data_IF_925245402807
#
_entry.id   IF_925245402807
#
_cell.length_a   1.000
_cell.length_b   1.000
_cell.length_c   1.000
_cell.angle_alpha   90.00
_cell.angle_beta   90.00
_cell.angle_gamma   90.00
#
_symmetry.space_group_name_H-M   'P 1'
#
loop_
_entity.id
_entity.type
_entity.pdbx_description
1 polymer ?
#
# COMPACT_ATOMS: atom_id res chain seq x y z
N UNK A 1 -23.44 20.93 -22.13
CA UNK A 1 -22.88 21.29 -20.95
C UNK A 1 -23.52 19.44 -20.71
N UNK A 2 -23.55 18.81 -21.39
CA UNK A 2 -23.67 17.20 -20.92
C UNK A 2 -22.80 16.16 -21.15
N UNK A 3 -21.58 17.20 -21.23
CA UNK A 3 -19.91 16.16 -22.07
C UNK A 3 -19.37 16.04 -20.70
N UNK A 4 -19.13 15.67 -19.72
CA UNK A 4 -18.61 15.11 -18.91
C UNK A 4 -18.78 13.51 -18.53
N UNK A 5 -19.75 13.22 -18.54
CA UNK A 5 -20.03 11.67 -18.59
C UNK A 5 -20.55 11.05 -19.77
N UNK A 6 -20.20 11.69 -20.66
CA UNK A 6 -19.80 10.96 -22.13
C UNK A 6 -18.24 10.26 -22.91
N UNK A 7 -18.09 9.26 -22.49
CA UNK A 7 -17.19 8.77 -23.14
C UNK A 7 -16.70 8.84 -24.23
N UNK A 8 -15.72 10.10 -24.35
CA UNK A 8 -15.17 10.62 -25.70
C UNK A 8 -12.96 10.68 -25.41
N UNK A 9 -12.66 10.94 -26.89
CA UNK A 9 -11.81 11.49 -26.26
C UNK A 9 -11.31 12.91 -25.83
N UNK A 10 -10.43 13.00 -25.14
CA UNK A 10 -10.20 14.83 -24.52
C UNK A 10 -8.90 14.81 -24.42
N UNK A 11 -8.57 15.98 -24.30
CA UNK A 11 -7.30 16.84 -24.16
C UNK A 11 -6.76 17.70 -23.25
N UNK A 12 -7.98 17.74 -21.91
CA UNK A 12 -8.06 18.55 -21.32
C UNK A 12 -8.40 18.00 -19.48
N UNK A 13 -9.00 16.88 -19.83
CA UNK A 13 -9.11 16.51 -18.41
C UNK A 13 -9.60 14.79 -18.35
N UNK A 14 -9.91 14.05 -18.12
CA UNK A 14 -10.53 12.66 -17.69
C UNK A 14 -11.12 12.33 -16.64
N UNK A 15 -12.31 11.61 -16.24
CA UNK A 15 -12.25 10.99 -14.83
C UNK A 15 -12.42 10.01 -14.82
N UNK A 16 -12.02 9.07 -13.70
CA UNK A 16 -11.81 7.75 -13.84
C UNK A 16 -12.34 7.60 -12.31
N UNK A 17 -13.53 6.42 -12.55
CA UNK A 17 -14.41 6.23 -11.21
C UNK A 17 -14.46 5.22 -10.34
N UNK A 18 -14.23 4.63 -9.30
CA UNK A 18 -14.57 3.19 -9.08
C UNK A 18 -16.00 3.18 -8.27
N UNK A 19 -16.94 2.19 -9.23
CA UNK A 19 -18.28 1.89 -9.14
C UNK A 19 -18.51 0.76 -8.32
N UNK A 20 -19.26 0.82 -7.10
CA UNK A 20 -20.11 -0.47 -6.79
C UNK A 20 -20.98 -1.80 -7.08
N UNK A 21 -20.93 -2.63 -7.29
CA UNK A 21 -22.35 -3.78 -7.73
C UNK A 21 -23.73 -3.31 -7.78
N UNK A 22 -23.91 -2.18 -7.17
CA UNK A 22 -24.91 -0.69 -6.76
C UNK A 22 -24.39 0.41 -7.95
N UNK A 23 -23.89 0.41 -8.45
CA UNK A 23 -23.17 1.87 -9.51
C UNK A 23 -22.93 3.29 -8.98
N UNK A 24 -22.70 2.73 -7.32
CA UNK A 24 -22.71 4.25 -6.33
C UNK A 24 -21.33 4.19 -6.76
N UNK A 25 -20.98 5.42 -6.91
CA UNK A 25 -19.36 5.64 -7.08
C UNK A 25 -18.70 6.30 -5.37
N UNK A 26 -17.77 5.21 -5.55
CA UNK A 26 -16.74 4.97 -3.85
C UNK A 26 -15.83 5.35 -3.96
N UNK A 27 -15.16 5.95 -5.45
CA UNK A 27 -14.10 6.16 -5.82
C UNK A 27 -13.79 7.46 -7.10
N UNK A 28 -12.91 8.07 -6.74
CA UNK A 28 -12.93 9.45 -8.00
C UNK A 28 -11.41 9.96 -7.86
N UNK A 29 -11.22 9.47 -9.65
CA UNK A 29 -9.38 9.84 -9.39
C UNK A 29 -9.93 10.84 -10.57
N UNK A 30 -9.55 12.17 -10.93
CA UNK A 30 -9.58 13.46 -11.97
C UNK A 30 -7.92 13.16 -12.65
N UNK A 31 -7.58 12.79 -13.68
CA UNK A 31 -6.45 13.39 -14.70
C UNK A 31 -6.67 14.55 -15.27
N UNK A 32 -5.79 15.88 -14.81
CA UNK A 32 -6.33 16.88 -16.16
C UNK A 32 -4.44 17.31 -16.04
N UNK A 33 -4.68 18.54 -17.62
CA UNK A 33 -3.23 19.29 -17.30
C UNK A 33 -2.39 20.32 -16.77
N UNK A 34 -3.63 20.93 -15.80
CA UNK A 34 -3.53 21.44 -14.75
C UNK A 34 -4.37 21.23 -13.39
N UNK A 35 -4.36 21.77 -11.97
CA UNK A 35 -5.08 21.90 -11.18
C UNK A 35 -6.44 22.54 -11.52
N UNK A 36 -6.71 23.49 -12.21
CA UNK A 36 -8.02 24.62 -12.37
C UNK A 36 -8.91 23.49 -13.29
N UNK A 37 -8.38 22.76 -14.36
CA UNK A 37 -9.13 21.84 -15.40
C UNK A 37 -9.43 20.62 -14.34
N UNK A 38 -8.18 20.02 -13.31
CA UNK A 38 -8.84 18.83 -12.59
C UNK A 38 -10.11 19.80 -11.61
N UNK A 39 -10.00 20.74 -11.00
CA UNK A 39 -11.37 21.11 -10.30
C UNK A 39 -12.42 21.56 -11.23
N UNK A 40 -12.38 21.71 -12.24
CA UNK A 40 -13.58 22.21 -12.89
C UNK A 40 -14.32 21.00 -13.52
N UNK A 41 -13.25 19.44 -13.98
CA UNK A 41 -14.05 18.39 -14.40
C UNK A 41 -14.55 17.54 -13.06
N UNK A 42 -14.03 17.92 -11.90
CA UNK A 42 -14.43 16.88 -10.67
C UNK A 42 -15.65 18.09 -10.11
N UNK A 43 -15.65 19.29 -10.28
CA UNK A 43 -16.87 19.76 -9.81
C UNK A 43 -18.18 19.63 -11.41
N UNK A 44 -18.02 19.19 -12.44
CA UNK A 44 -18.89 19.19 -13.15
C UNK A 44 -19.21 17.59 -13.30
N UNK A 45 -18.52 16.74 -12.97
CA UNK A 45 -18.48 15.15 -12.81
C UNK A 45 -19.55 15.39 -11.31
N UNK A 46 -19.45 15.92 -10.49
CA UNK A 46 -20.30 16.15 -9.29
C UNK A 46 -21.59 16.38 -9.11
N UNK A 47 -21.83 17.41 -9.94
CA UNK A 47 -22.78 17.97 -10.36
C UNK A 47 -23.77 16.83 -11.50
N UNK A 48 -23.08 16.83 -12.13
CA UNK A 48 -23.96 15.81 -12.97
C UNK A 48 -24.53 14.81 -12.53
N UNK A 49 -23.43 13.97 -11.66
CA UNK A 49 -23.96 12.59 -10.74
C UNK A 49 -24.66 12.53 -9.63
N UNK A 50 -24.92 14.31 -9.63
CA UNK A 50 -25.87 14.58 -7.90
C UNK A 50 -24.88 13.93 -7.07
N UNK A 51 -23.75 14.18 -7.01
CA UNK A 51 -22.92 13.72 -5.78
C UNK A 51 -22.77 14.90 -4.57
N UNK A 52 -22.20 14.83 -3.77
CA UNK A 52 -21.91 15.98 -2.38
C UNK A 52 -20.90 15.86 -2.20
N UNK A 53 -20.02 16.93 -2.78
CA UNK A 53 -18.41 16.73 -1.94
C UNK A 53 -18.01 16.45 -0.51
N UNK A 54 -19.10 16.96 0.70
CA UNK A 54 -19.00 16.17 1.48
C UNK A 54 -19.02 14.72 1.93
N UNK A 55 -19.73 14.19 1.26
CA UNK A 55 -19.44 12.70 1.37
C UNK A 55 -17.94 12.06 1.04
N UNK A 56 -17.26 12.71 0.38
CA UNK A 56 -15.93 12.11 0.15
C UNK A 56 -14.59 12.61 0.85
N UNK A 57 -13.65 12.29 0.99
CA UNK A 57 -12.38 12.29 1.67
C UNK A 57 -11.81 12.63 0.04
N UNK A 58 -10.82 13.73 0.27
CA UNK A 58 -9.88 13.84 -0.47
C UNK A 58 -8.76 13.24 -0.03
N UNK A 59 -8.20 12.35 -0.57
CA UNK A 59 -7.10 11.36 0.21
C UNK A 59 -5.37 11.54 -0.83
N UNK A 60 -5.54 12.05 -2.20
CA UNK A 60 -4.12 12.52 -2.87
C UNK A 60 -4.58 13.43 -3.70
N UNK A 61 -3.60 14.54 -4.39
CA UNK A 61 -4.04 15.56 -5.52
C UNK A 61 -2.25 15.65 -5.67
N UNK A 62 -1.52 16.41 -6.29
CA UNK A 62 -0.41 16.42 -6.85
C UNK A 62 -0.20 16.16 -8.07
N UNK A 63 1.12 16.63 -8.79
CA UNK A 63 1.38 16.77 -10.17
C UNK A 63 2.32 15.69 -10.53
N UNK A 64 1.65 15.06 -11.10
CA UNK A 64 2.43 13.49 -11.85
C UNK A 64 3.27 13.31 -13.06
N UNK A 65 4.42 13.02 -13.19
CA UNK A 65 5.20 12.54 -14.21
C UNK A 65 4.64 11.76 -15.40
N UNK A 66 4.34 12.23 -16.47
CA UNK A 66 3.50 11.49 -17.50
C UNK A 66 4.17 10.28 -18.05
N UNK A 67 5.80 10.35 -18.20
CA UNK A 67 6.58 9.04 -18.36
C UNK A 67 6.73 8.81 -19.42
N UNK A 68 6.31 7.51 -20.07
CA UNK A 68 6.11 6.56 -21.15
C UNK A 68 5.00 6.91 -21.37
N UNK A 69 3.60 7.15 -20.79
CA UNK A 69 2.41 6.98 -21.07
C UNK A 69 2.10 7.77 -22.27
N UNK A 70 1.35 6.97 -23.38
CA UNK A 70 0.88 7.67 -24.35
C UNK A 70 -0.94 8.47 -23.95
N UNK A 71 -1.52 7.84 -23.44
CA UNK A 71 -2.73 8.40 -22.74
C UNK A 71 -2.81 8.00 -21.43
N UNK A 72 -4.02 8.32 -20.50
CA UNK A 72 -4.55 8.41 -19.72
C UNK A 72 -5.49 7.37 -19.86
N UNK A 73 -5.77 6.42 -19.68
CA UNK A 73 -7.26 5.14 -19.77
C UNK A 73 -7.33 4.30 -18.70
N UNK A 74 -8.28 3.46 -18.63
CA UNK A 74 -8.65 2.62 -17.49
C UNK A 74 -7.54 1.30 -17.81
N UNK A 75 -7.37 0.79 -19.42
CA UNK A 75 -6.50 0.17 -19.56
C UNK A 75 -4.63 0.56 -19.53
N UNK A 76 -4.50 1.74 -19.33
CA UNK A 76 -2.99 2.34 -18.55
C UNK A 76 -2.86 2.19 -17.05
N UNK A 77 -4.37 2.78 -16.50
CA UNK A 77 -4.03 2.14 -15.25
C UNK A 77 -4.40 1.18 -14.62
N UNK A 78 -3.92 -0.13 -14.89
CA UNK A 78 -3.77 -1.49 -14.71
C UNK A 78 -3.62 -1.97 -13.35
N UNK A 79 -2.88 -1.17 -12.32
CA UNK A 79 -2.71 -1.26 -11.03
C UNK A 79 -3.76 -0.95 -10.39
N UNK A 80 -4.12 0.08 -10.55
CA UNK A 80 -5.56 0.87 -9.86
C UNK A 80 -6.92 -0.04 -10.68
N UNK A 81 -6.68 -0.51 -11.64
CA UNK A 81 -8.47 -1.14 -11.90
C UNK A 81 -8.49 -2.77 -11.15
N UNK A 82 -7.11 -3.12 -10.92
CA UNK A 82 -6.39 -4.40 -10.17
C UNK A 82 -7.35 -3.96 -9.01
N UNK A 83 -6.70 -2.70 -8.18
CA UNK A 83 -6.82 -2.25 -6.40
C UNK A 83 -8.24 -1.91 -6.45
N UNK A 84 -8.85 -1.67 -7.48
CA UNK A 84 -10.33 -1.07 -6.93
C UNK A 84 -11.34 -2.39 -7.19
N UNK A 85 -10.79 -3.55 -8.38
CA UNK A 85 -11.43 -4.86 -8.67
C UNK A 85 -11.21 -5.58 -7.25
N UNK A 86 -10.35 -5.31 -6.39
CA UNK A 86 -10.06 -6.02 -5.17
C UNK A 86 -10.98 -5.40 -4.29
N UNK A 87 -11.38 -4.53 -4.34
CA UNK A 87 -12.30 -3.50 -3.34
C UNK A 87 -13.87 -3.96 -3.21
N UNK A 88 -14.22 -5.01 -4.60
CA UNK A 88 -15.51 -5.30 -5.46
C UNK A 88 -15.57 -4.19 -6.10
N UNK A 89 -14.92 -3.27 -6.69
CA UNK A 89 -15.31 -1.67 -7.16
C UNK A 89 -14.94 -1.82 -8.69
N UNK A 90 -15.75 -1.64 -10.10
CA UNK A 90 -15.27 -1.70 -10.87
C UNK A 90 -14.60 -0.42 -11.90
N UNK A 91 -13.71 -0.36 -11.81
CA UNK A 91 -13.09 0.66 -12.74
C UNK A 91 -13.30 1.56 -14.26
N UNK A 92 -14.20 2.82 -14.20
CA UNK A 92 -14.93 3.14 -15.39
C UNK A 92 -13.99 4.65 -15.72
N UNK A 93 -14.06 5.17 -17.10
CA UNK A 93 -13.76 6.20 -16.94
C UNK A 93 -15.13 7.06 -18.17
N UNK A 94 -14.72 8.33 -18.33
CA UNK A 94 -15.54 9.15 -18.97
C UNK A 94 -14.34 9.97 -20.13
N UNK A 95 -13.35 9.22 -20.28
CA UNK A 95 -12.94 8.69 -21.77
C UNK A 95 -11.05 8.60 -21.67
N UNK A 96 -10.63 9.42 -22.51
CA UNK A 96 -9.31 8.65 -23.06
C UNK A 96 -8.36 10.58 -22.82
N UNK A 97 -7.56 10.40 -22.11
CA UNK A 97 -6.58 11.64 -22.28
C UNK A 97 -5.72 11.59 -22.96
N UNK A 98 -5.28 12.01 -23.92
CA UNK A 98 -4.20 12.18 -24.74
C UNK A 98 -2.77 12.81 -23.92
N UNK A 99 -1.58 12.42 -24.24
CA UNK A 99 -0.83 13.22 -23.25
C UNK A 99 0.30 13.62 -24.32
N UNK A 100 0.23 13.43 -25.70
CA UNK A 100 1.16 14.32 -26.36
C UNK A 100 1.76 15.28 -26.16
N UNK A 101 3.04 15.94 -26.04
CA UNK A 101 4.07 16.66 -25.39
C UNK A 101 3.47 17.32 -23.88
N UNK A 102 2.76 16.45 -22.79
CA UNK A 102 2.94 16.94 -22.16
C UNK A 102 3.77 15.75 -21.15
N UNK A 103 4.30 16.67 -20.34
CA UNK A 103 5.33 15.87 -19.29
C UNK A 103 4.94 15.48 -18.18
N UNK A 104 3.96 16.64 -17.84
CA UNK A 104 3.35 16.67 -16.29
C UNK A 104 1.76 16.56 -16.15
N UNK A 105 1.42 16.17 -15.51
CA UNK A 105 -0.30 16.18 -15.42
C UNK A 105 -0.70 16.12 -13.69
N UNK A 106 -1.75 17.06 -13.46
CA UNK A 106 -1.75 16.98 -12.52
C UNK A 106 -3.15 16.16 -11.88
N UNK A 107 -3.68 15.43 -10.90
CA UNK A 107 -4.38 14.44 -10.55
C UNK A 107 -4.93 15.08 -8.77
N UNK A 108 -6.32 14.40 -8.88
CA UNK A 108 -6.41 14.51 -7.29
C UNK A 108 -7.68 13.05 -7.27
N UNK A 109 -7.03 12.25 -5.92
CA UNK A 109 -8.50 11.25 -5.94
C UNK A 109 -9.06 11.52 -4.55
N UNK A 110 -10.54 11.11 -4.53
CA UNK A 110 -11.44 11.19 -3.79
C UNK A 110 -12.22 10.12 -3.25
N UNK A 111 -12.04 9.68 -2.20
CA UNK A 111 -12.87 8.45 -1.98
C UNK A 111 -14.17 8.74 -1.05
N UNK A 112 -15.41 7.98 -1.19
CA UNK A 112 -16.43 8.25 -0.33
C UNK A 112 -15.92 7.54 1.45
N UNK A 113 -16.90 7.95 2.56
CA UNK A 113 -16.26 8.20 3.29
C UNK A 113 -17.09 6.71 3.83
N UNK A 114 -17.77 6.31 2.97
CA UNK A 114 -18.01 4.65 2.90
C UNK A 114 -17.24 3.92 2.95
N UNK A 115 -16.23 4.13 1.96
CA UNK A 115 -15.50 3.12 1.41
C UNK A 115 -14.22 3.53 1.88
N UNK A 116 -13.92 4.81 2.51
CA UNK A 116 -12.66 5.25 3.46
C UNK A 116 -12.90 4.57 4.35
N UNK A 117 -14.30 4.57 5.07
CA UNK A 117 -14.15 3.75 6.82
C UNK A 117 -14.45 1.98 6.75
N UNK A 118 -14.59 1.81 5.24
CA UNK A 118 -14.37 0.11 5.36
C UNK A 118 -13.23 -0.11 4.93
N UNK A 119 -12.40 0.86 4.80
CA UNK A 119 -10.93 0.44 5.02
C UNK A 119 -10.70 0.46 5.80
N UNK A 120 -10.77 1.59 6.98
CA UNK A 120 -10.37 1.69 7.91
C UNK A 120 -10.85 0.47 9.36
N UNK A 121 -11.95 0.26 9.28
CA UNK A 121 -12.72 -0.87 9.96
C UNK A 121 -12.36 -1.95 9.97
N UNK A 122 -11.73 -2.64 8.76
CA UNK A 122 -11.20 -3.58 8.81
C UNK A 122 -10.00 -3.93 9.84
N UNK A 123 -9.64 -2.55 10.57
CA UNK A 123 -9.25 -3.15 11.91
C UNK A 123 -9.63 -3.63 13.45
N UNK A 124 -11.07 -4.15 13.12
CA UNK A 124 -12.04 -4.35 14.42
C UNK A 124 -12.77 -5.52 14.62
N UNK A 125 -12.86 -6.33 13.41
CA UNK A 125 -13.52 -7.69 13.49
C UNK A 125 -12.54 -8.46 12.90
N UNK A 126 -12.12 -9.00 13.40
CA UNK A 126 -11.91 -10.98 13.62
C UNK A 126 -13.26 -10.70 14.31
N UNK A 127 -14.05 -11.97 13.44
CA UNK A 127 -15.07 -12.81 14.04
C UNK A 127 -16.36 -12.15 13.29
N UNK A 128 -17.06 -13.59 12.29
CA UNK A 128 -18.09 -13.73 11.45
C UNK A 128 -18.48 -12.74 10.13
N UNK A 129 -18.24 -12.93 8.70
CA UNK A 129 -19.49 -12.98 8.57
C UNK A 129 -20.03 -12.16 7.06
N UNK A 130 -18.72 -11.90 5.88
CA UNK A 130 -18.85 -12.03 4.69
C UNK A 130 -17.78 -12.09 3.76
N UNK A 131 -17.04 -13.06 3.19
CA UNK A 131 -15.44 -13.17 2.59
C UNK A 131 -15.54 -11.77 2.07
N UNK A 132 -14.54 -10.83 1.96
CA UNK A 132 -14.11 -10.07 1.21
C UNK A 132 -12.50 -10.06 2.02
N UNK A 133 -11.84 -10.90 2.24
CA UNK A 133 -10.40 -10.14 3.21
C UNK A 133 -9.39 -9.51 1.69
N UNK A 134 -9.54 -8.30 2.10
CA UNK A 134 -8.69 -7.08 1.87
C UNK A 134 -7.10 -7.91 2.13
N UNK A 135 -6.46 -7.99 0.82
CA UNK A 135 -5.11 -8.03 0.81
C UNK A 135 -4.47 -7.03 1.03
N UNK A 136 -3.53 -6.41 2.68
CA UNK A 136 -2.82 -5.41 2.63
C UNK A 136 -1.90 -4.72 1.47
N UNK A 137 -1.57 -5.88 0.32
CA UNK A 137 -1.14 -5.62 -0.99
C UNK A 137 -1.81 -4.92 -1.54
N UNK A 138 -3.02 -5.07 -1.48
CA UNK A 138 -4.02 -3.82 -2.09
C UNK A 138 -4.17 -2.76 -1.98
N UNK A 139 -4.09 -2.61 -0.55
CA UNK A 139 -4.30 -1.15 0.05
C UNK A 139 -2.95 -0.07 0.01
N UNK A 140 -2.04 -1.09 -0.53
CA UNK A 140 -0.38 -0.32 -0.50
C UNK A 140 -0.55 0.62 -2.01
N UNK A 141 -1.00 -0.18 -3.10
CA UNK A 141 -1.13 -0.16 -4.36
C UNK A 141 -2.27 1.29 -4.65
N UNK A 142 -2.98 1.77 -3.68
CA UNK A 142 -3.51 2.50 -3.86
C UNK A 142 -3.61 3.96 -4.50
N UNK A 143 -2.60 4.48 -4.46
CA UNK A 143 -1.44 5.38 -4.34
C UNK A 143 -2.09 6.86 -3.54
N UNK A 144 -2.14 6.17 -2.14
CA UNK A 144 -2.46 7.22 -1.16
C UNK A 144 -1.12 7.36 -0.47
N UNK A 145 -0.84 7.99 0.84
CA UNK A 145 0.01 7.93 1.64
C UNK A 145 -0.43 6.64 2.79
N UNK A 146 0.15 5.81 3.26
CA UNK A 146 0.24 4.49 3.98
C UNK A 146 1.12 4.71 4.86
N UNK A 147 0.88 4.49 5.97
CA UNK A 147 1.40 3.48 7.16
C UNK A 147 1.27 2.29 7.24
N UNK A 148 2.78 1.47 7.25
CA UNK A 148 2.84 -0.08 6.92
C UNK A 148 3.32 -0.41 8.15
N UNK A 149 2.85 -0.84 9.41
CA UNK A 149 3.32 -1.93 9.80
C UNK A 149 3.73 -3.12 9.86
N UNK A 150 5.05 -3.18 9.44
CA UNK A 150 5.34 -4.31 8.80
C UNK A 150 6.15 -5.39 10.00
N UNK A 151 5.30 -6.52 10.67
CA UNK A 151 6.15 -7.08 11.48
C UNK A 151 6.73 -8.35 10.72
N UNK A 152 6.18 -8.58 9.64
CA UNK A 152 6.44 -9.80 8.66
C UNK A 152 7.67 -9.72 8.31
N UNK A 153 8.63 -8.83 8.12
CA UNK A 153 10.03 -7.91 7.47
C UNK A 153 9.89 -8.68 5.99
N UNK A 154 8.63 -8.75 5.26
CA UNK A 154 8.43 -8.80 3.93
C UNK A 154 8.79 -7.65 2.79
N UNK A 155 9.69 -7.64 2.17
CA UNK A 155 10.22 -6.27 1.12
C UNK A 155 8.49 -5.84 0.44
N UNK A 156 8.14 -4.91 0.71
CA UNK A 156 6.91 -3.88 0.19
C UNK A 156 7.08 -3.30 -0.97
N UNK A 157 8.37 -3.31 -1.50
CA UNK A 157 8.93 -2.01 -2.21
C UNK A 157 8.28 -2.79 -4.13
N UNK A 158 7.91 -3.92 -4.14
CA UNK A 158 7.22 -4.14 -5.49
C UNK A 158 5.40 -3.52 -5.20
N UNK A 159 5.45 -3.50 -4.22
CA UNK A 159 3.93 -3.39 -3.93
C UNK A 159 3.58 -1.76 -4.02
N UNK A 160 4.22 -0.70 -4.45
CA UNK A 160 4.15 0.59 -4.80
C UNK A 160 3.70 1.21 -5.58
N UNK A 161 2.64 1.84 -5.76
CA UNK A 161 2.83 2.84 -7.31
C UNK A 161 4.39 3.46 -7.43
N UNK A 162 4.75 3.17 -8.95
CA UNK A 162 5.50 3.91 -9.27
C UNK A 162 6.62 5.46 -8.87
N UNK A 163 5.02 6.18 -8.68
CA UNK A 163 5.71 7.25 -7.85
C UNK A 163 5.94 7.76 -6.67
N UNK A 164 5.31 6.13 -5.74
CA UNK A 164 5.41 6.68 -4.16
C UNK A 164 7.19 6.66 -3.88
N UNK A 165 6.95 7.15 -2.61
CA UNK A 165 8.45 7.54 -1.51
C UNK A 165 8.18 6.56 -0.70
N UNK A 166 8.77 5.34 -0.33
CA UNK A 166 8.76 4.37 0.77
C UNK A 166 9.97 5.11 1.88
N UNK A 167 9.77 5.34 3.20
CA UNK A 167 10.28 5.65 4.10
C UNK A 167 10.19 4.47 4.92
N UNK A 168 11.27 3.78 5.55
CA UNK A 168 11.49 2.85 6.47
C UNK A 168 12.06 3.45 7.51
N UNK A 169 11.44 3.59 8.79
CA UNK A 169 11.60 3.70 9.94
C UNK A 169 12.30 5.16 9.92
N UNK A 170 11.27 6.09 9.44
CA UNK A 170 11.83 7.27 8.89
C UNK A 170 11.43 8.34 10.79
N UNK A 171 12.59 9.10 11.28
CA UNK A 171 12.16 10.03 12.61
C UNK A 171 10.58 10.70 12.05
N UNK A 172 9.63 10.48 13.53
CA UNK A 172 8.35 11.36 13.24
C UNK A 172 8.19 12.46 12.45
N UNK A 173 9.65 13.38 13.10
CA UNK A 173 9.78 15.07 12.27
C UNK A 173 9.46 15.16 11.01
N UNK A 174 10.00 13.96 10.35
CA UNK A 174 10.62 14.03 8.67
C UNK A 174 8.90 13.37 8.40
N UNK A 175 8.44 12.38 9.07
CA UNK A 175 7.33 12.20 8.06
C UNK A 175 5.91 13.71 8.12
N UNK A 176 6.14 14.37 9.38
CA UNK A 176 5.16 15.14 9.94
C UNK A 176 5.25 16.35 8.67
N UNK A 177 7.12 16.61 8.63
CA UNK A 177 6.89 17.63 7.20
C UNK A 177 6.57 17.05 6.11
N UNK A 178 7.02 16.03 5.69
CA UNK A 178 6.41 15.48 4.58
C UNK A 178 4.63 15.44 3.97
N UNK A 179 4.04 15.05 5.44
CA UNK A 179 2.83 14.84 4.85
C UNK A 179 2.21 16.46 5.25
N UNK A 180 2.78 17.39 5.22
CA UNK A 180 2.15 18.93 5.29
C UNK A 180 2.19 19.53 4.33
N UNK A 181 3.84 18.98 3.19
CA UNK A 181 4.15 19.48 2.30
C UNK A 181 3.11 19.03 0.88
N UNK A 182 2.66 20.15 -0.19
CA UNK A 182 2.04 19.87 -1.12
C UNK A 182 3.11 19.21 -2.22
N UNK A 183 2.94 17.65 -2.45
CA UNK A 183 3.61 16.53 -3.10
C UNK A 183 2.78 16.17 -3.96
N UNK A 184 2.91 15.45 -5.40
CA UNK A 184 2.54 14.65 -6.25
C UNK A 184 3.09 13.17 -6.26
N UNK A 185 3.33 12.94 -4.87
CA UNK A 185 4.13 11.24 -4.52
C UNK A 185 3.41 11.12 -3.09
N UNK A 186 2.73 9.52 -3.59
CA UNK A 186 2.13 9.01 -1.82
C UNK A 186 3.15 8.46 -1.13
N UNK A 187 3.27 8.79 -0.04
CA UNK A 187 4.19 8.35 1.18
C UNK A 187 3.96 7.40 1.58
N UNK A 188 4.73 6.49 1.52
CA UNK A 188 4.30 5.00 2.66
C UNK A 188 5.44 4.93 3.42
N UNK A 189 4.91 4.96 4.25
CA UNK A 189 6.03 4.63 5.81
C UNK A 189 6.10 3.09 6.39
N UNK A 190 7.35 2.29 5.92
CA UNK A 190 7.20 1.37 6.64
C UNK A 190 8.12 1.42 8.17
N UNK A 191 7.03 0.87 9.33
CA UNK A 191 7.27 0.88 10.25
C UNK A 191 7.75 -0.43 11.59
N UNK A 192 8.17 -0.99 11.99
CA UNK A 192 7.64 -1.80 13.07
C UNK A 192 6.35 -1.62 14.47
N UNK A 193 6.50 0.08 14.88
CA UNK A 193 6.01 0.69 15.79
C UNK A 193 5.23 1.68 15.32
N UNK A 194 3.52 1.10 14.83
CA UNK A 194 2.63 2.12 14.01
C UNK A 194 2.44 3.23 14.98
N UNK A 195 1.96 2.85 16.26
CA UNK A 195 1.90 3.90 17.58
C UNK A 195 2.86 5.20 17.44
N UNK A 196 3.94 5.11 17.19
CA UNK A 196 5.37 6.44 17.35
C UNK A 196 4.12 7.53 15.91
N UNK A 197 3.21 6.95 15.50
CA UNK A 197 3.00 7.72 14.53
C UNK A 197 1.37 7.88 14.43
N UNK A 198 0.86 7.74 15.70
CA UNK A 198 -1.07 7.90 15.89
C UNK A 198 -1.03 9.13 15.97
N UNK A 199 0.04 10.16 16.12
CA UNK A 199 -0.34 11.78 15.80
C UNK A 199 -0.49 12.22 14.69
N UNK A 200 -0.26 11.31 13.53
CA UNK A 200 0.22 11.76 12.32
C UNK A 200 -1.57 11.11 11.11
N UNK A 201 -1.91 12.18 10.47
CA UNK A 201 -3.15 11.70 10.10
C UNK A 201 -2.64 10.72 8.57
N UNK A 202 -2.50 9.91 8.63
CA UNK A 202 -2.67 9.16 7.66
C UNK A 202 -4.20 8.44 7.22
N UNK A 203 -4.69 8.20 5.49
CA UNK A 203 -5.50 7.73 5.29
C UNK A 203 -6.01 6.27 5.50
N UNK A 204 -4.57 6.00 5.29
CA UNK A 204 -4.45 4.21 5.31
C UNK A 204 -3.29 3.97 6.90
N UNK A 205 -3.62 2.79 7.31
CA UNK A 205 -2.61 2.12 7.86
C UNK A 205 -2.70 0.81 7.66
N UNK A 206 -1.90 0.11 7.35
CA UNK A 206 -1.62 -1.44 6.77
C UNK A 206 -0.57 -1.91 8.22
N UNK A 207 -1.48 -3.12 8.53
CA UNK A 207 -0.55 -4.15 9.38
C UNK A 207 -0.25 -5.50 8.88
N UNK A 208 1.33 -5.70 8.35
CA UNK A 208 1.38 -6.90 8.46
C UNK A 208 1.89 -7.41 9.40
N UNK A 209 1.12 -8.85 9.62
CA UNK A 209 1.09 -9.66 10.98
C UNK A 209 2.90 -10.34 10.75
N UNK A 210 3.82 -10.63 12.10
CA UNK A 210 4.83 -11.21 11.98
C UNK A 210 4.35 -12.74 11.18
N UNK A 211 5.45 -13.65 10.83
CA UNK A 211 5.30 -15.25 10.68
C UNK A 211 4.66 -15.96 11.90
N UNK A 212 3.86 -16.94 11.51
CA UNK A 212 4.18 -18.23 12.55
C UNK A 212 5.38 -18.47 12.63
N UNK A 213 5.34 -19.79 14.22
CA UNK A 213 6.37 -20.25 14.22
C UNK A 213 6.84 -21.15 12.99
N UNK A 214 5.56 -21.82 12.47
CA UNK A 214 5.64 -22.92 11.32
C UNK A 214 6.22 -21.86 10.24
N UNK A 215 5.65 -21.15 10.02
CA UNK A 215 6.29 -20.42 8.57
C UNK A 215 7.81 -19.89 8.75
N UNK A 216 8.04 -19.55 9.82
CA UNK A 216 9.42 -19.47 10.12
C UNK A 216 10.41 -20.01 10.52
N UNK A 217 10.06 -21.27 11.25
CA UNK A 217 10.89 -22.52 11.00
C UNK A 217 11.20 -23.43 9.63
N UNK A 218 10.06 -23.49 8.72
CA UNK A 218 10.12 -23.84 7.47
C UNK A 218 10.55 -22.94 6.47
N UNK A 219 10.66 -21.56 6.92
CA UNK A 219 12.04 -20.46 5.90
C UNK A 219 13.28 -20.74 6.38
N UNK A 220 13.43 -20.94 7.20
CA UNK A 220 14.80 -21.79 7.83
C UNK A 220 15.06 -22.63 7.70
N UNK A 221 14.79 -23.55 7.49
CA UNK A 221 14.82 -25.59 6.96
C UNK A 221 15.14 -25.00 5.40
N UNK A 222 13.96 -24.40 5.11
CA UNK A 222 14.40 -23.91 3.73
C UNK A 222 15.74 -23.62 3.44
N UNK A 223 16.27 -22.73 3.99
CA UNK A 223 17.80 -21.78 3.90
C UNK A 223 18.79 -22.40 4.15
N UNK A 224 18.23 -23.49 5.41
CA UNK A 224 19.88 -24.03 5.86
C UNK A 224 19.91 -25.30 5.38
N UNK A 225 19.00 -26.36 4.98
CA UNK A 225 19.33 -27.33 3.86
C UNK A 225 18.74 -28.82 5.43
N UNK A 226 18.27 -27.96 6.31
CA UNK A 226 17.82 -29.13 7.82
C UNK A 226 16.15 -28.85 8.25
N UNK A 227 15.76 -29.91 8.60
CA UNK A 227 14.60 -29.81 8.88
C UNK A 227 14.67 -29.30 10.90
N UNK A 228 14.12 -28.00 11.00
CA UNK A 228 14.09 -26.96 12.24
C UNK A 228 12.38 -27.27 12.66
N UNK A 229 12.92 -27.22 13.76
CA UNK A 229 11.62 -27.90 14.93
C UNK A 229 11.10 -26.15 15.03
N UNK A 230 9.74 -26.32 14.74
CA UNK A 230 8.81 -24.95 15.47
C UNK A 230 8.91 -24.67 16.53
N UNK A 231 8.64 -25.64 17.40
CA UNK A 231 9.13 -25.28 19.22
C UNK A 231 10.26 -24.59 19.60
N UNK A 232 11.28 -24.71 18.45
CA UNK A 232 12.70 -23.90 18.90
C UNK A 232 12.05 -22.35 19.48
N UNK A 233 11.19 -21.97 18.74
CA UNK A 233 10.51 -20.06 18.62
C UNK A 233 9.54 -20.16 19.52
N UNK A 234 8.91 -20.95 20.10
CA UNK A 234 7.93 -20.49 21.22
C UNK A 234 8.49 -19.48 22.61
N UNK A 235 9.15 -19.14 22.78
CA UNK A 235 9.80 -18.20 23.44
C UNK A 235 10.17 -16.63 22.54
N UNK A 236 10.11 -16.58 21.17
CA UNK A 236 10.03 -15.44 20.25
C UNK A 236 9.10 -14.37 20.63
N UNK A 237 9.08 -13.43 20.61
CA UNK A 237 8.69 -12.20 20.67
C UNK A 237 8.06 -11.91 19.33
N UNK A 238 7.00 -11.32 19.15
CA UNK A 238 6.12 -11.54 17.66
C UNK A 238 7.10 -10.75 16.92
N UNK A 239 7.77 -9.87 17.15
CA UNK A 239 8.89 -8.73 15.62
C UNK A 239 10.17 -9.54 15.74
N UNK A 240 10.12 -10.68 15.94
CA UNK A 240 11.40 -11.39 15.91
C UNK A 240 11.11 -12.46 15.20
N UNK A 241 9.73 -12.72 14.80
CA UNK A 241 9.14 -13.83 13.79
C UNK A 241 8.80 -13.23 12.10
N UNK A 242 10.56 -12.68 11.77
CA UNK A 242 9.94 -11.96 10.76
C UNK A 242 11.02 -12.47 9.53
N UNK A 243 11.01 -12.73 8.21
CA UNK A 243 11.88 -12.52 6.72
C UNK A 243 13.16 -11.95 7.40
N UNK A 244 13.21 -10.43 7.78
CA UNK A 244 14.41 -10.34 7.85
C UNK A 244 15.28 -11.22 9.02
N UNK A 245 14.94 -11.32 9.91
CA UNK A 245 15.24 -12.31 11.66
C UNK A 245 16.10 -13.55 10.88
N UNK A 246 15.14 -14.44 10.01
CA UNK A 246 15.65 -15.83 9.37
C UNK A 246 16.56 -15.49 8.65
N UNK A 247 16.85 -14.58 8.06
CA UNK A 247 18.12 -14.30 7.15
C UNK A 247 19.07 -14.36 8.09
N UNK A 248 18.87 -13.22 9.44
CA UNK A 248 19.76 -12.95 10.05
C UNK A 248 20.55 -14.22 11.06
N UNK A 249 18.90 -15.33 11.04
CA UNK A 249 19.61 -16.25 12.09
C UNK A 249 20.96 -17.27 10.39
N UNK A 250 20.25 -17.23 9.62
CA UNK A 250 20.83 -17.70 8.80
C UNK A 250 22.66 -17.83 8.38
N UNK A 251 22.60 -16.03 8.43
CA UNK A 251 24.09 -15.78 8.34
C UNK A 251 25.05 -16.02 9.75
N UNK A 252 24.27 -15.92 10.93
CA UNK A 252 24.84 -16.63 12.14
C UNK A 252 24.86 -17.72 12.70
N UNK A 253 24.41 -18.98 12.11
CA UNK A 253 24.88 -19.97 11.95
C UNK A 253 25.74 -20.38 10.98
N UNK A 254 25.96 -20.19 9.79
CA UNK A 254 27.12 -19.89 8.94
C UNK A 254 28.09 -19.68 9.39
N UNK A 255 27.92 -18.56 10.14
CA UNK A 255 29.55 -18.17 11.00
C UNK A 255 30.04 -19.16 11.66
N UNK A 256 28.67 -19.31 12.69
CA UNK A 256 29.61 -20.82 13.70
C UNK A 256 29.77 -21.68 13.45
N UNK A 257 29.09 -22.20 12.28
CA UNK A 257 29.53 -23.67 11.47
C UNK A 257 30.80 -23.14 10.54
N UNK A 258 31.35 -22.59 10.17
CA UNK A 258 32.56 -21.68 10.04
C UNK A 258 33.74 -21.12 10.43
N UNK A 259 33.63 -21.10 12.31
CA UNK A 259 34.21 -20.58 13.32
C UNK A 259 34.86 -21.71 14.00
N UNK A 260 33.41 -22.45 14.28
CA UNK A 260 33.95 -23.64 15.27
C UNK A 260 33.37 -25.20 14.97
N UNK A 261 33.41 -24.82 13.71
CA UNK A 261 33.04 -26.47 13.00
C UNK A 261 32.27 -27.14 13.32
N UNK A 262 31.25 -26.59 13.61
CA UNK A 262 29.98 -27.30 14.54
C UNK A 262 28.97 -27.61 13.38
N UNK A 263 27.88 -29.10 14.06
CA UNK A 263 27.20 -29.43 12.60
C UNK A 263 26.33 -28.26 12.76
N UNK A 264 25.05 -28.16 11.96
CA UNK A 264 24.25 -27.27 11.11
C UNK A 264 23.28 -26.77 12.74
N UNK A 265 22.92 -28.06 13.02
CA UNK A 265 21.70 -28.29 13.89
C UNK A 265 22.25 -27.86 15.17
N UNK A 266 23.79 -28.21 15.79
CA UNK A 266 23.90 -27.10 17.48
C UNK A 266 24.28 -26.12 16.84
N UNK A 267 24.79 -25.42 15.62
CA UNK A 267 25.34 -24.20 15.13
C UNK A 267 23.88 -23.42 15.12
N UNK A 268 22.63 -24.00 15.49
CA UNK A 268 21.32 -23.14 14.68
C UNK A 268 20.93 -22.94 16.30
N UNK A 269 21.08 -24.23 17.33
CA UNK A 269 20.30 -23.49 18.58
C UNK A 269 21.21 -22.50 19.29
N UNK A 270 22.69 -22.41 18.91
CA UNK A 270 23.38 -21.84 19.76
C UNK A 270 23.08 -20.16 18.90
N UNK A 271 22.94 -20.19 18.13
CA UNK A 271 22.35 -18.88 16.72
C UNK A 271 21.14 -18.18 17.61
N UNK A 272 20.47 -19.30 18.03
CA UNK A 272 19.37 -18.61 18.18
C UNK A 272 19.31 -18.41 19.78
N UNK A 273 20.06 -19.14 20.55
CA UNK A 273 20.14 -18.83 22.10
C UNK A 273 20.85 -16.74 22.03
N UNK A 274 21.79 -16.68 21.29
CA UNK A 274 22.57 -16.00 21.04
C UNK A 274 21.32 -14.44 20.62
N UNK A 275 20.35 -14.97 19.54
CA UNK A 275 19.93 -13.83 18.84
C UNK A 275 18.09 -13.51 20.10
N UNK A 276 17.90 -14.51 20.84
CA UNK A 276 16.90 -14.29 22.14
C UNK A 276 17.32 -13.50 23.21
N UNK A 277 18.44 -14.13 23.83
CA UNK A 277 19.09 -13.73 24.74
C UNK A 277 20.14 -12.04 24.87
N UNK A 278 20.42 -11.75 24.22
CA UNK A 278 21.96 -11.51 23.68
C UNK A 278 23.12 -11.83 24.40
N UNK A 279 24.15 -10.84 24.54
CA UNK A 279 24.73 -11.61 25.76
C UNK A 279 24.82 -10.71 27.08
#
# INVERSE_FOLDING_TARGET
MDDILIPKERRDAVVLIGVDDRDRVEFVRVYALTEELAMQALEEFFNAKGLFPTDYRLVSRGNEPVGGRKAITTRSEVSLSSALARLGLKLLSNGILYLEGVNTIYQITLVSEDLYSTILSGREKEVQGSDENLNPEDVISLGVDVLVENLSGRDISDLLPENAVLLREPPLEKVASLLNEERDYPLVVETKNAGKYAVLDFPVVVRLPPLTAEEFAAELSSRLGIDVDPGLFSGYLPEKLNLRNAKALVKLVEAIVEKWNLGREEALKLAIKLNLEGL
#
